data_IF_810878244355
#
_entry.id   IF_810878244355
#
_cell.length_a   1.000
_cell.length_b   1.000
_cell.length_c   1.000
_cell.angle_alpha   90.00
_cell.angle_beta   90.00
_cell.angle_gamma   90.00
#
_symmetry.space_group_name_H-M   'P 1'
#
loop_
_entity.id
_entity.type
_entity.pdbx_description
1 polymer ?
#
# COMPACT_ATOMS: atom_id res chain seq x y z
N UNK A 1 12.16 4.72 -10.78
CA UNK A 1 11.04 4.18 -10.29
C UNK A 1 10.77 3.16 -9.46
N UNK A 2 9.92 3.48 -8.68
CA UNK A 2 9.53 2.00 -7.44
C UNK A 2 9.26 1.05 -8.10
N UNK A 3 9.09 -0.56 -8.00
CA UNK A 3 8.80 -1.80 -8.73
C UNK A 3 7.47 -1.93 -7.41
N UNK A 4 7.69 -1.76 -6.63
CA UNK A 4 5.96 -1.98 -5.99
C UNK A 4 6.09 -0.39 -4.80
N UNK A 5 4.76 -0.54 -4.89
CA UNK A 5 4.02 0.67 -3.71
C UNK A 5 3.54 -0.53 -2.77
N UNK A 6 3.62 0.08 -1.55
CA UNK A 6 2.82 -0.92 -0.60
C UNK A 6 1.81 -0.31 0.01
N UNK A 7 0.58 -0.59 0.07
CA UNK A 7 -0.82 0.11 0.65
C UNK A 7 -0.94 -0.52 1.64
N UNK A 8 -0.94 0.16 2.94
CA UNK A 8 -1.14 -0.80 4.46
C UNK A 8 -2.14 0.59 5.35
N UNK A 9 -2.38 -0.53 6.07
CA UNK A 9 -3.97 0.26 7.19
C UNK A 9 -2.34 0.71 8.06
N UNK A 10 -2.53 2.01 8.85
CA UNK A 10 -1.16 2.95 9.90
C UNK A 10 -1.22 1.85 11.20
N UNK A 11 -2.25 1.35 11.67
CA UNK A 11 -2.14 0.10 12.49
C UNK A 11 -1.74 -1.07 11.93
N UNK A 12 -1.11 -1.26 10.85
CA UNK A 12 -0.53 -2.57 10.81
C UNK A 12 1.06 -1.73 9.95
N UNK A 13 1.42 -0.88 10.15
CA UNK A 13 2.80 -0.12 10.20
C UNK A 13 3.51 -1.33 10.47
N UNK A 14 3.81 -2.10 11.28
CA UNK A 14 5.10 -2.62 12.18
C UNK A 14 5.38 -4.12 10.70
N UNK A 15 3.72 -4.43 10.45
CA UNK A 15 3.92 -5.84 9.11
C UNK A 15 4.20 -4.92 8.10
N UNK A 16 3.57 -4.21 7.54
CA UNK A 16 4.75 -3.20 6.67
C UNK A 16 6.06 -3.07 6.43
N UNK A 17 6.76 -2.54 7.58
CA UNK A 17 7.92 -2.47 7.59
C UNK A 17 8.86 -4.13 7.26
N UNK A 18 8.23 -4.89 8.14
CA UNK A 18 8.95 -6.14 7.57
C UNK A 18 8.63 -6.50 6.27
N UNK A 19 7.39 -6.32 5.58
CA UNK A 19 7.48 -6.22 4.14
C UNK A 19 8.20 -5.39 3.28
N UNK A 20 8.38 -4.20 3.61
CA UNK A 20 9.13 -3.47 2.99
C UNK A 20 10.79 -4.11 3.33
N UNK A 21 11.13 -4.47 3.71
CA UNK A 21 12.35 -4.74 4.50
C UNK A 21 12.73 -6.12 3.90
N UNK A 22 11.81 -7.11 3.39
CA UNK A 22 12.17 -8.35 2.89
C UNK A 22 12.37 -8.43 1.36
N UNK A 23 11.03 -6.79 0.58
CA UNK A 23 11.41 -6.96 -0.52
C UNK A 23 12.45 -6.38 -0.82
N UNK A 24 12.95 -5.74 -0.02
CA UNK A 24 14.55 -4.60 -0.45
C UNK A 24 15.59 -5.44 -0.51
N UNK A 25 15.69 -6.82 0.17
CA UNK A 25 16.44 -7.53 0.73
C UNK A 25 16.42 -8.81 -0.53
N UNK A 26 15.27 -8.45 -1.41
CA UNK A 26 15.16 -9.15 -2.26
C UNK A 26 15.53 -8.26 -3.89
N UNK A 27 15.76 -7.33 -3.60
CA UNK A 27 16.16 -6.09 -4.88
C UNK A 27 15.12 -5.46 -5.17
N UNK A 28 14.23 -6.03 -4.68
CA UNK A 28 13.30 -4.86 -5.03
C UNK A 28 12.83 -3.39 -4.77
N UNK A 29 12.68 -2.35 -5.44
CA UNK A 29 12.57 -1.10 -4.76
C UNK A 29 10.88 -0.92 -4.12
N UNK A 30 10.59 -0.40 -3.12
CA UNK A 30 9.55 -0.35 -2.62
C UNK A 30 9.20 1.73 -2.42
N UNK A 31 8.00 2.01 -2.53
CA UNK A 31 7.51 3.17 -1.97
C UNK A 31 6.76 2.78 -1.00
N UNK A 32 6.63 4.04 -0.09
CA UNK A 32 6.17 3.80 0.83
C UNK A 32 5.84 4.74 1.90
N UNK A 33 4.97 5.01 2.63
CA UNK A 33 4.29 6.50 2.49
C UNK A 33 5.70 6.93 3.43
N UNK A 34 6.27 6.46 4.28
CA UNK A 34 6.64 6.64 5.71
C UNK A 34 8.40 7.67 5.38
N UNK A 35 8.58 6.60 3.95
CA UNK A 35 9.81 7.20 3.61
C UNK A 35 9.85 8.23 2.64
N UNK A 36 8.92 7.79 1.43
CA UNK A 36 8.37 9.05 0.23
C UNK A 36 7.76 9.95 0.30
N UNK A 37 6.94 10.25 1.51
CA UNK A 37 6.37 11.22 1.43
C UNK A 37 7.60 12.70 2.06
N UNK A 38 7.08 14.01 1.61
CA UNK A 38 7.98 14.39 2.20
C UNK A 38 7.18 15.21 3.35
N UNK A 39 7.63 15.65 4.28
CA UNK A 39 6.59 15.98 5.35
C UNK A 39 5.66 17.42 4.77
N UNK A 40 6.19 18.25 4.18
CA UNK A 40 5.76 19.45 3.61
C UNK A 40 4.73 19.17 2.02
N UNK A 41 5.08 18.27 1.71
CA UNK A 41 3.45 17.76 0.26
C UNK A 41 2.54 17.36 0.44
N UNK A 42 1.33 17.49 -0.22
CA UNK A 42 0.16 17.20 0.22
C UNK A 42 0.15 15.36 -0.16
N UNK A 43 -0.44 14.68 1.07
CA UNK A 43 -0.18 13.55 1.66
C UNK A 43 -0.70 12.49 0.64
N UNK A 44 -2.21 13.34 -0.28
CA UNK A 44 -3.28 12.08 -1.05
C UNK A 44 -2.23 12.14 -2.73
N UNK A 45 -1.95 13.45 -2.95
CA UNK A 45 -1.35 13.72 -4.03
C UNK A 45 -0.06 12.95 -4.07
N UNK A 46 0.61 12.82 -3.44
CA UNK A 46 1.94 12.44 -3.28
C UNK A 46 1.56 10.68 -3.87
N UNK A 47 0.80 9.97 -2.76
CA UNK A 47 0.33 8.69 -2.69
C UNK A 47 -0.33 8.00 -4.22
N UNK A 48 -1.15 9.05 -4.84
CA UNK A 48 -1.48 8.96 -6.08
C UNK A 48 -0.23 8.95 -6.82
N UNK A 49 0.42 9.91 -7.25
CA UNK A 49 1.69 9.91 -8.19
C UNK A 49 2.31 8.76 -7.55
N UNK A 50 2.55 8.12 -6.35
CA UNK A 50 3.22 6.70 -6.26
C UNK A 50 3.11 5.47 -6.80
N UNK A 51 1.25 5.59 -6.94
CA UNK A 51 0.61 4.56 -7.29
C UNK A 51 0.89 4.57 -8.77
N UNK A 52 1.16 5.75 -9.38
CA UNK A 52 1.25 5.81 -10.92
C UNK A 52 2.47 5.37 -11.24
N UNK A 53 3.28 6.02 -10.44
CA UNK A 53 4.76 5.83 -10.56
C UNK A 53 5.64 3.81 -10.52
N UNK A 54 4.57 3.21 -9.99
CA UNK A 54 5.10 1.88 -9.71
C UNK A 54 4.36 1.21 -10.81
N UNK A 55 5.75 -0.22 -10.88
CA UNK A 55 4.89 -1.39 -11.67
C UNK A 55 3.85 -2.13 -11.28
N UNK A 56 4.11 -2.49 -9.75
CA UNK A 56 2.81 -3.15 -8.87
C UNK A 56 2.41 -2.71 -7.47
N UNK A 57 1.14 -2.30 -7.59
CA UNK A 57 0.53 -1.69 -6.37
C UNK A 57 0.40 -3.59 -5.36
N UNK A 58 0.99 -3.93 -4.09
CA UNK A 58 0.40 -4.27 -3.26
C UNK A 58 -0.20 -3.77 -1.83
N UNK A 59 -1.49 -4.69 -1.98
CA UNK A 59 -2.09 -3.85 -0.84
C UNK A 59 -2.47 -5.27 0.55
N UNK A 60 -2.10 -4.72 1.47
CA UNK A 60 -2.03 -5.57 3.00
C UNK A 60 -3.55 -5.65 3.76
N UNK A 61 -3.84 -7.27 3.09
CA UNK A 61 -5.34 -7.29 3.33
C UNK A 61 -5.71 -7.47 5.28
N UNK A 62 -5.94 -6.92 5.65
CA UNK A 62 -6.40 -6.77 7.66
C UNK A 62 -7.90 -6.45 7.60
N UNK A 63 -8.34 -6.98 8.67
CA UNK A 63 -9.46 -5.90 9.21
C UNK A 63 -9.45 -4.87 9.34
N UNK A 64 -8.16 -4.01 10.02
CA UNK A 64 -8.18 -2.71 9.78
C UNK A 64 -7.58 -1.92 8.13
N UNK A 65 -7.27 -2.49 7.86
CA UNK A 65 -7.65 -2.14 5.97
C UNK A 65 -8.45 -1.77 5.35
N UNK A 66 -9.37 -3.15 5.63
CA UNK A 66 -11.28 -3.26 5.18
C UNK A 66 -11.87 -2.12 5.27
N UNK A 67 -11.72 -1.34 6.97
CA UNK A 67 -12.17 -0.59 7.26
C UNK A 67 -11.91 0.95 7.12
N UNK A 68 -10.65 1.11 6.17
CA UNK A 68 -9.96 2.52 5.82
C UNK A 68 -10.43 2.85 4.69
N UNK A 69 -10.67 4.21 4.37
CA UNK A 69 -11.00 4.47 3.42
C UNK A 69 -10.21 5.31 2.82
N UNK A 70 -8.82 5.30 2.89
CA UNK A 70 -7.76 5.66 1.96
C UNK A 70 -7.65 4.22 1.68
N UNK A 71 -7.44 3.44 2.37
CA UNK A 71 -7.09 2.03 1.86
C UNK A 71 -7.26 1.48 0.46
N UNK A 72 -9.11 1.97 0.62
CA UNK A 72 -9.98 1.85 -0.33
C UNK A 72 -9.86 2.00 -1.91
N UNK A 73 -9.54 3.55 -1.29
CA UNK A 73 -9.44 4.79 -2.38
C UNK A 73 -8.11 4.99 -3.32
N UNK A 74 -6.82 3.90 -2.92
CA UNK A 74 -5.33 3.64 -3.47
C UNK A 74 -5.56 2.47 -3.84
N UNK A 75 -6.36 1.20 -3.38
CA UNK A 75 -7.06 0.17 -4.53
C UNK A 75 -7.68 0.63 -5.44
N UNK A 76 -8.82 1.39 -5.37
CA UNK A 76 -9.50 1.92 -6.50
C UNK A 76 -8.48 2.82 -7.64
N UNK A 77 -7.74 3.71 -7.09
CA UNK A 77 -6.52 4.29 -8.22
C UNK A 77 -5.88 3.61 -8.98
N UNK A 78 -4.99 2.48 -8.07
CA UNK A 78 -4.69 1.45 -9.17
C UNK A 78 -5.05 0.60 -9.81
N UNK A 79 -6.61 0.52 -9.79
CA UNK A 79 -7.36 -0.22 -11.03
C UNK A 79 -7.23 0.73 -12.06
N UNK A 80 -7.93 2.14 -11.49
CA UNK A 80 -7.73 2.68 -12.57
C UNK A 80 -6.60 3.49 -13.47
N UNK A 81 -5.57 2.60 -12.73
CA UNK A 81 -4.01 3.41 -13.48
C UNK A 81 -3.61 1.70 -13.70
N UNK A 82 -4.25 0.59 -14.25
CA UNK A 82 -4.00 -0.52 -14.52
C UNK A 82 -2.88 -1.02 -14.32
N UNK A 83 -2.41 -0.93 -12.57
CA UNK A 83 -1.81 -1.67 -11.98
C UNK A 83 -2.01 -3.17 -11.65
N UNK A 84 -0.75 -4.16 -11.86
CA UNK A 84 -0.40 -5.12 -11.19
C UNK A 84 -1.22 -5.40 -9.91
N UNK A 85 -1.78 -5.64 -9.23
CA UNK A 85 -2.75 -6.28 -7.66
C UNK A 85 -2.24 -7.31 -7.22
N UNK A 86 -1.37 -6.94 -6.11
CA UNK A 86 -0.73 -8.34 -5.56
C UNK A 86 -1.16 -7.72 -3.81
N UNK A 87 -2.10 -8.84 -3.68
CA UNK A 87 -2.91 -8.89 -2.13
C UNK A 87 -1.85 -9.76 -1.27
N UNK A 88 -2.09 -9.11 0.11
CA UNK A 88 -1.22 -10.07 0.84
C UNK A 88 -2.09 -10.25 2.03
N UNK A 89 -2.37 -11.03 2.53
CA UNK A 89 -3.14 -11.20 3.94
C UNK A 89 -2.15 -11.33 5.26
N UNK A 90 -2.34 -10.43 5.82
CA UNK A 90 -1.79 -10.27 6.90
C UNK A 90 -2.52 -11.04 8.65
N UNK A 91 -3.63 -10.71 8.25
CA UNK A 91 -5.08 -11.10 9.14
C UNK A 91 -6.33 -11.40 8.52
N UNK A 92 -6.77 -12.44 8.68
CA UNK A 92 -8.10 -12.83 8.22
C UNK A 92 -9.09 -11.99 8.24
N UNK A 93 -9.90 -11.22 7.02
CA UNK A 93 -10.59 -10.51 7.22
C UNK A 93 -11.87 -11.47 6.83
N UNK A 94 -12.95 -11.25 8.49
CA UNK A 94 -14.63 -11.96 8.67
C UNK A 94 -15.53 -11.41 8.31
N UNK A 95 -15.95 -11.69 7.51
CA UNK A 95 -17.41 -11.09 6.87
C UNK A 95 -17.98 -9.86 7.40
N UNK A 96 -17.62 -9.82 8.78
CA UNK A 96 -18.24 -8.71 10.07
C UNK A 96 -17.81 -7.53 9.40
N UNK A 97 -16.55 -7.71 9.34
CA UNK A 97 -15.51 -6.77 9.07
C UNK A 97 -15.10 -6.16 7.81
N UNK A 98 -16.06 -6.37 6.96
CA UNK A 98 -16.39 -5.68 6.16
C UNK A 98 -17.57 -4.96 5.38
N UNK A 99 -17.74 -4.06 4.34
CA UNK A 99 -18.54 -2.98 4.75
C UNK A 99 -19.22 -3.46 3.47
#
# INVERSE_FOLDING_TARGET
>A
MADVLISYSRRNLEFAERLHSALEEEGFSTWVDWKDIPPTSDWEDEIYTGIEGADAFLFVISPDSAESPECSKEVYHAVESNKRLIPVVWRPVEPEDLH
#
